data_IF_158383397512
#
_entry.id   IF_158383397512
#
_cell.length_a   1.000
_cell.length_b   1.000
_cell.length_c   1.000
_cell.angle_alpha   90.00
_cell.angle_beta   90.00
_cell.angle_gamma   90.00
#
_symmetry.space_group_name_H-M   'P 1'
#
loop_
_entity.id
_entity.type
_entity.pdbx_description
1 polymer ?
#
# COMPACT_ATOMS: atom_id res chain seq x y z
N UNK A 1 -14.07 -19.23 -44.20
CA UNK A 1 -15.61 -18.56 -44.29
C UNK A 1 -16.25 -18.64 -43.80
N UNK A 2 -16.67 -17.87 -43.06
CA UNK A 2 -17.72 -18.04 -41.55
C UNK A 2 -19.10 -17.57 -41.61
N UNK A 3 -20.12 -18.13 -42.37
CA UNK A 3 -21.43 -17.16 -42.36
C UNK A 3 -21.71 -17.08 -41.08
N UNK A 4 -22.26 -16.22 -40.66
CA UNK A 4 -22.75 -15.68 -39.24
C UNK A 4 -24.51 -15.64 -39.75
N UNK A 5 -24.92 -17.00 -38.82
CA UNK A 5 -26.08 -16.85 -38.99
C UNK A 5 -27.51 -15.53 -38.09
N UNK A 6 -27.45 -14.54 -38.76
CA UNK A 6 -28.85 -13.66 -38.44
C UNK A 6 -28.98 -13.01 -39.26
N UNK A 7 -30.38 -13.49 -39.59
CA UNK A 7 -31.13 -12.37 -40.85
C UNK A 7 -30.63 -12.58 -41.95
N UNK A 8 -30.87 -13.46 -42.91
CA UNK A 8 -30.73 -13.06 -43.90
C UNK A 8 -31.43 -12.36 -44.58
N UNK A 9 -30.89 -11.44 -45.80
CA UNK A 9 -31.60 -10.36 -45.97
C UNK A 9 -32.53 -10.76 -47.19
N UNK A 10 -33.73 -10.05 -47.36
CA UNK A 10 -34.28 -10.47 -48.47
C UNK A 10 -33.71 -10.71 -50.01
N UNK A 11 -32.53 -9.96 -50.09
CA UNK A 11 -31.92 -9.84 -51.36
C UNK A 11 -31.28 -11.51 -51.34
N UNK A 12 -30.16 -11.81 -50.11
CA UNK A 12 -29.80 -12.93 -50.01
C UNK A 12 -30.33 -14.56 -49.63
N UNK A 13 -31.93 -14.52 -49.51
CA UNK A 13 -33.20 -14.93 -49.57
C UNK A 13 -33.39 -15.50 -51.55
N UNK A 14 -33.17 -14.54 -52.21
CA UNK A 14 -33.76 -14.49 -53.80
C UNK A 14 -32.05 -14.59 -53.98
N UNK A 15 -31.08 -14.65 -53.63
CA UNK A 15 -29.52 -14.52 -54.18
C UNK A 15 -29.01 -13.69 -55.04
N UNK A 16 -29.88 -12.75 -54.66
CA UNK A 16 -29.35 -11.19 -56.10
C UNK A 16 -28.75 -10.38 -54.91
N UNK A 17 -27.79 -9.47 -55.64
CA UNK A 17 -27.17 -8.50 -54.98
C UNK A 17 -28.34 -7.28 -54.91
N UNK A 18 -28.17 -6.05 -53.99
CA UNK A 18 -29.26 -5.30 -53.54
C UNK A 18 -29.55 -4.04 -54.30
N UNK A 19 -28.76 -3.99 -55.12
CA UNK A 19 -28.74 -3.59 -56.49
C UNK A 19 -28.94 -3.68 -58.05
N UNK A 20 -29.59 -5.35 -57.53
CA UNK A 20 -30.26 -5.97 -58.40
C UNK A 20 -31.71 -5.44 -59.59
N UNK A 21 -31.64 -5.58 -60.81
CA UNK A 21 -32.79 -4.73 -61.30
C UNK A 21 -34.25 -5.46 -61.31
N UNK A 22 -35.42 -5.00 -61.33
CA UNK A 22 -36.28 -5.58 -61.10
C UNK A 22 -37.00 -6.79 -62.13
N UNK A 23 -36.08 -7.11 -63.10
CA UNK A 23 -36.08 -8.33 -63.95
C UNK A 23 -35.09 -9.52 -63.44
N UNK A 24 -34.01 -9.17 -62.34
CA UNK A 24 -33.35 -9.60 -62.25
C UNK A 24 -34.07 -10.32 -60.79
N UNK A 25 -34.52 -9.82 -60.10
CA UNK A 25 -35.33 -9.90 -58.88
C UNK A 25 -36.70 -10.95 -59.73
N UNK A 26 -37.03 -10.50 -60.51
CA UNK A 26 -38.48 -11.80 -61.31
C UNK A 26 -37.60 -12.88 -61.39
N UNK A 27 -36.75 -12.86 -62.34
CA UNK A 27 -35.91 -14.05 -62.77
C UNK A 27 -35.33 -14.96 -61.91
N UNK A 28 -34.90 -14.34 -60.30
CA UNK A 28 -34.31 -15.01 -59.36
C UNK A 28 -35.69 -15.74 -58.97
N UNK A 29 -36.49 -15.07 -58.23
CA UNK A 29 -38.16 -15.52 -57.84
C UNK A 29 -38.29 -16.46 -58.67
N UNK A 30 -38.32 -16.73 -59.83
CA UNK A 30 -38.99 -17.84 -60.59
C UNK A 30 -37.93 -19.47 -61.01
N UNK A 31 -36.93 -18.88 -60.51
CA UNK A 31 -35.49 -19.75 -60.31
C UNK A 31 -35.48 -20.52 -59.09
N UNK A 32 -35.74 -19.44 -57.93
CA UNK A 32 -35.46 -20.34 -56.73
C UNK A 32 -37.05 -20.66 -56.18
N UNK A 33 -38.05 -20.37 -56.67
CA UNK A 33 -39.81 -21.32 -56.99
C UNK A 33 -39.51 -22.45 -56.98
N UNK A 34 -38.84 -22.55 -58.53
CA UNK A 34 -38.36 -24.12 -59.18
C UNK A 34 -38.02 -25.08 -58.16
N UNK A 35 -36.78 -24.15 -57.66
CA UNK A 35 -36.03 -25.50 -57.00
C UNK A 35 -36.39 -25.33 -55.65
N UNK A 36 -38.06 -24.57 -54.87
CA UNK A 36 -38.38 -24.92 -53.47
C UNK A 36 -39.44 -25.08 -53.49
N UNK A 37 -39.93 -25.79 -54.90
CA UNK A 37 -41.49 -26.35 -55.04
C UNK A 37 -41.03 -27.97 -54.23
N UNK A 38 -42.39 -27.73 -53.50
CA UNK A 38 -42.39 -29.53 -52.99
C UNK A 38 -42.58 -30.43 -53.85
N UNK A 39 -43.22 -30.42 -55.21
CA UNK A 39 -43.41 -31.49 -56.02
C UNK A 39 -42.05 -32.02 -57.25
N UNK A 40 -40.83 -31.02 -56.69
CA UNK A 40 -39.38 -31.64 -56.95
C UNK A 40 -39.16 -32.79 -55.80
N UNK A 41 -39.30 -32.84 -55.01
CA UNK A 41 -39.36 -34.07 -53.44
C UNK A 41 -40.78 -34.60 -54.47
N UNK A 42 -39.69 -36.54 -55.00
CA UNK A 42 -40.69 -37.72 -55.27
C UNK A 42 -41.47 -38.11 -53.93
N UNK A 43 -42.13 -38.97 -54.72
CA UNK A 43 -43.21 -39.48 -53.99
C UNK A 43 -42.60 -40.56 -52.59
N UNK A 44 -41.32 -40.41 -51.99
CA UNK A 44 -40.70 -41.28 -51.10
C UNK A 44 -39.67 -40.01 -50.44
N UNK A 45 -40.05 -38.76 -50.37
CA UNK A 45 -39.24 -37.58 -49.36
C UNK A 45 -40.27 -37.75 -47.97
N UNK A 46 -39.22 -37.32 -47.27
CA UNK A 46 -39.34 -37.65 -45.36
C UNK A 46 -40.28 -36.35 -45.69
N UNK A 47 -41.46 -36.05 -44.95
CA UNK A 47 -42.38 -35.39 -44.30
C UNK A 47 -41.40 -33.93 -43.93
N UNK A 48 -40.40 -34.11 -43.27
CA UNK A 48 -39.72 -32.95 -42.74
C UNK A 48 -38.37 -32.37 -43.84
N UNK A 49 -38.66 -32.93 -44.63
CA UNK A 49 -37.73 -32.64 -46.22
C UNK A 49 -38.92 -31.76 -46.92
N UNK A 50 -40.35 -32.04 -46.87
CA UNK A 50 -41.44 -31.25 -47.64
C UNK A 50 -41.57 -30.23 -46.49
N UNK A 51 -41.71 -30.39 -45.67
CA UNK A 51 -42.15 -28.87 -44.81
C UNK A 51 -40.64 -28.06 -44.94
N UNK A 52 -39.80 -28.82 -45.13
CA UNK A 52 -38.60 -27.54 -45.03
C UNK A 52 -38.42 -26.84 -46.36
N UNK A 53 -38.84 -27.62 -47.67
CA UNK A 53 -38.89 -26.58 -48.97
C UNK A 53 -39.95 -26.10 -48.97
N UNK A 54 -41.28 -26.39 -48.10
CA UNK A 54 -42.36 -25.34 -47.58
C UNK A 54 -42.18 -24.27 -47.15
N UNK A 55 -41.02 -24.89 -46.29
CA UNK A 55 -40.64 -23.34 -45.39
C UNK A 55 -39.74 -22.58 -46.30
N UNK A 56 -38.62 -22.76 -46.89
CA UNK A 56 -38.00 -22.20 -47.93
C UNK A 56 -38.82 -21.38 -49.03
N UNK A 57 -39.98 -22.03 -49.55
CA UNK A 57 -40.94 -21.25 -50.67
C UNK A 57 -41.63 -20.36 -50.13
N UNK A 58 -41.67 -20.39 -48.87
CA UNK A 58 -42.76 -19.31 -47.88
C UNK A 58 -41.66 -17.91 -47.69
N UNK A 59 -40.41 -18.12 -47.60
CA UNK A 59 -39.38 -17.25 -47.41
C UNK A 59 -38.67 -16.51 -49.01
N UNK A 60 -38.67 -17.38 -49.65
CA UNK A 60 -38.57 -16.84 -51.40
C UNK A 60 -39.88 -16.13 -51.99
N UNK A 61 -40.73 -16.69 -51.08
CA UNK A 61 -41.92 -16.12 -52.06
C UNK A 61 -42.10 -14.55 -50.80
N UNK A 62 -42.32 -14.63 -49.65
CA UNK A 62 -42.23 -12.95 -48.72
C UNK A 62 -41.06 -12.30 -49.48
N UNK A 63 -40.12 -12.81 -49.78
CA UNK A 63 -38.78 -11.72 -50.40
C UNK A 63 -39.08 -11.32 -51.90
N UNK A 64 -39.59 -11.80 -52.68
CA UNK A 64 -40.44 -11.63 -53.71
C UNK A 64 -41.51 -10.61 -53.42
N UNK A 65 -42.07 -10.60 -52.29
CA UNK A 65 -43.55 -9.93 -52.53
C UNK A 65 -43.12 -8.59 -51.81
N UNK A 66 -42.02 -8.50 -51.04
CA UNK A 66 -41.11 -6.87 -50.60
C UNK A 66 -40.42 -6.45 -51.87
N UNK A 67 -39.34 -7.58 -52.19
CA UNK A 67 -38.28 -6.89 -53.13
C UNK A 67 -38.92 -6.55 -55.08
N UNK A 68 -40.23 -7.45 -55.26
CA UNK A 68 -40.72 -7.42 -56.29
C UNK A 68 -41.31 -6.04 -56.39
N UNK A 69 -42.13 -4.63 -55.25
CA UNK A 69 -42.43 -4.07 -54.93
C UNK A 69 -42.25 -2.87 -55.40
N UNK A 70 -41.82 -1.89 -55.84
CA UNK A 70 -40.73 -0.42 -56.10
C UNK A 70 -40.99 0.09 -54.45
N UNK A 71 -42.41 0.24 -54.06
CA UNK A 71 -42.18 1.21 -52.88
C UNK A 71 -41.90 -0.08 -51.38
N UNK A 72 -41.98 -0.92 -51.50
CA UNK A 72 -41.41 -1.95 -50.28
C UNK A 72 -40.54 -2.17 -50.78
N UNK A 73 -39.35 -2.19 -51.45
CA UNK A 73 -38.66 -2.34 -51.93
C UNK A 73 -37.82 -0.80 -51.53
N UNK A 74 -37.70 0.12 -51.56
CA UNK A 74 -37.52 1.53 -51.22
C UNK A 74 -37.80 1.02 -49.61
N UNK A 75 -39.13 0.88 -49.20
CA UNK A 75 -38.96 0.82 -47.60
C UNK A 75 -37.75 0.14 -47.18
N UNK A 76 -37.87 -0.98 -47.28
CA UNK A 76 -36.90 -1.88 -46.95
C UNK A 76 -35.61 -1.57 -46.84
N UNK A 77 -35.01 -0.98 -48.00
CA UNK A 77 -33.62 -0.60 -48.33
C UNK A 77 -33.48 0.72 -47.41
N UNK A 78 -34.57 1.12 -47.09
CA UNK A 78 -34.33 2.63 -46.34
C UNK A 78 -34.22 2.33 -45.20
N UNK A 79 -35.18 1.24 -43.99
CA UNK A 79 -34.87 0.62 -43.37
C UNK A 79 -33.20 0.00 -42.67
N UNK A 80 -32.24 -0.96 -43.99
CA UNK A 80 -31.21 -1.58 -44.13
C UNK A 80 -30.33 0.14 -43.85
N UNK A 81 -30.47 0.96 -44.40
CA UNK A 81 -29.74 2.02 -44.58
C UNK A 81 -29.40 2.90 -42.84
N UNK A 82 -30.57 2.73 -42.77
CA UNK A 82 -31.00 3.66 -41.17
C UNK A 82 -30.22 2.39 -39.98
N UNK A 83 -30.43 1.16 -40.22
CA UNK A 83 -29.53 0.59 -39.56
C UNK A 83 -28.39 0.28 -39.49
N UNK A 84 -27.70 0.25 -40.58
CA UNK A 84 -26.02 0.21 -41.20
C UNK A 84 -25.84 1.74 -40.52
N UNK A 85 -26.69 2.88 -40.91
CA UNK A 85 -25.86 4.19 -39.78
C UNK A 85 -25.85 4.12 -38.28
N UNK A 86 -27.03 3.57 -37.94
CA UNK A 86 -26.99 3.17 -36.27
C UNK A 86 -26.15 2.33 -35.89
N UNK A 87 -25.47 1.29 -36.46
CA UNK A 87 -24.60 0.48 -36.32
C UNK A 87 -23.01 1.23 -35.94
N UNK A 88 -22.94 1.79 -37.18
CA UNK A 88 -21.45 2.93 -37.37
C UNK A 88 -21.62 3.83 -36.38
N UNK A 89 -22.44 4.60 -35.70
CA UNK A 89 -22.58 5.01 -34.84
C UNK A 89 -22.51 5.01 -33.73
N UNK A 90 -23.26 3.48 -33.13
CA UNK A 90 -22.69 2.66 -31.96
C UNK A 90 -21.16 2.42 -32.04
N UNK A 91 -20.80 1.78 -33.12
CA UNK A 91 -19.52 1.62 -32.86
C UNK A 91 -18.56 2.79 -32.60
N UNK A 92 -18.84 3.97 -33.81
CA UNK A 92 -18.05 5.22 -33.38
C UNK A 92 -18.03 5.38 -31.35
N UNK A 93 -19.30 5.39 -30.97
CA UNK A 93 -19.63 5.97 -29.44
C UNK A 93 -18.80 4.59 -29.18
N UNK A 94 -18.61 3.30 -29.41
CA UNK A 94 -17.85 2.69 -28.12
C UNK A 94 -16.44 2.45 -28.75
N UNK A 95 -15.90 3.42 -29.85
CA UNK A 95 -14.25 3.82 -29.82
C UNK A 95 -14.07 4.58 -29.24
N UNK A 96 -14.96 6.05 -28.65
CA UNK A 96 -14.55 7.11 -28.12
C UNK A 96 -15.03 6.73 -26.76
N UNK A 97 -15.37 5.95 -26.25
CA UNK A 97 -16.21 4.97 -24.56
C UNK A 97 -14.32 4.84 -24.28
N UNK A 98 -14.13 4.02 -25.30
CA UNK A 98 -12.51 3.68 -25.08
C UNK A 98 -11.74 4.23 -24.57
N UNK A 99 -11.15 5.16 -25.62
CA UNK A 99 -10.53 6.18 -25.48
C UNK A 99 -10.38 7.18 -24.70
N UNK A 100 -11.74 7.27 -24.29
CA UNK A 100 -12.23 8.24 -22.66
C UNK A 100 -11.42 7.13 -21.67
N UNK A 101 -11.84 6.22 -21.41
CA UNK A 101 -11.47 5.12 -20.03
C UNK A 101 -9.85 5.12 -20.64
N UNK A 102 -9.62 5.18 -21.36
CA UNK A 102 -7.82 5.09 -21.56
C UNK A 102 -7.15 6.40 -21.23
N UNK A 103 -8.00 7.30 -21.48
CA UNK A 103 -7.05 8.74 -20.88
C UNK A 103 -7.69 8.87 -19.45
N UNK A 104 -8.70 8.69 -18.71
CA UNK A 104 -8.85 8.70 -17.42
C UNK A 104 -8.11 7.52 -16.85
N UNK A 105 -7.82 6.18 -17.03
CA UNK A 105 -6.71 5.12 -16.72
C UNK A 105 -4.97 5.83 -16.35
N UNK A 106 -5.07 6.41 -17.80
CA UNK A 106 -3.82 7.38 -17.67
C UNK A 106 -3.62 8.18 -16.55
N UNK A 107 -4.53 9.35 -16.76
CA UNK A 107 -4.64 10.26 -15.69
C UNK A 107 -4.59 9.68 -14.64
N UNK A 108 -5.09 8.74 -14.05
CA UNK A 108 -5.20 7.74 -12.38
C UNK A 108 -3.64 7.40 -12.67
N UNK A 109 -3.25 6.79 -13.38
CA UNK A 109 -1.87 6.27 -13.11
C UNK A 109 -0.77 7.15 -12.56
N UNK A 110 -0.48 8.50 -13.33
CA UNK A 110 0.15 9.38 -13.49
C UNK A 110 -0.21 10.46 -11.75
N UNK A 111 -1.89 10.17 -11.54
CA UNK A 111 -1.84 10.04 -9.80
C UNK A 111 -1.17 9.33 -8.61
N UNK A 112 -1.76 7.88 -9.04
CA UNK A 112 -1.13 7.14 -8.52
C UNK A 112 0.57 7.46 -8.37
N UNK A 113 1.05 7.38 -9.45
CA UNK A 113 2.86 7.31 -9.32
C UNK A 113 3.26 8.33 -8.56
N UNK A 114 2.46 9.65 -8.71
CA UNK A 114 2.94 10.79 -7.90
C UNK A 114 2.02 10.93 -6.00
N UNK A 115 1.41 9.60 -6.03
CA UNK A 115 1.32 9.75 -4.77
C UNK A 115 1.92 8.31 -4.06
N UNK A 116 2.39 7.72 -4.91
CA UNK A 116 3.37 6.67 -4.58
C UNK A 116 4.80 7.47 -4.26
N UNK A 117 5.49 8.75 -5.18
CA UNK A 117 6.41 9.02 -4.46
C UNK A 117 6.42 9.62 -3.36
N UNK A 118 5.30 10.66 -3.41
CA UNK A 118 4.89 11.41 -1.97
C UNK A 118 4.89 10.32 -0.90
N UNK A 119 4.15 9.15 -0.41
CA UNK A 119 3.78 7.97 0.52
C UNK A 119 5.49 7.70 0.63
N UNK A 120 5.80 7.20 -0.47
CA UNK A 120 7.10 6.52 0.24
C UNK A 120 8.63 7.66 0.45
N UNK A 121 8.19 9.04 0.25
CA UNK A 121 9.18 10.09 0.78
C UNK A 121 8.53 10.55 2.48
N UNK A 122 7.18 10.48 2.45
CA UNK A 122 6.83 10.62 4.03
C UNK A 122 7.44 9.28 4.43
N UNK A 123 7.02 8.37 4.42
CA UNK A 123 7.45 7.20 5.02
C UNK A 123 9.28 6.94 5.21
N UNK A 124 10.33 7.31 3.94
CA UNK A 124 11.69 7.61 4.39
C UNK A 124 11.50 9.17 5.31
N UNK A 125 10.81 9.78 5.46
CA UNK A 125 11.12 10.85 6.33
C UNK A 125 10.74 10.92 7.76
N UNK A 126 9.79 9.73 8.06
CA UNK A 126 9.70 9.05 9.26
C UNK A 126 10.65 8.20 9.95
N UNK A 127 11.34 7.22 8.62
CA UNK A 127 12.27 6.73 9.54
C UNK A 127 13.42 7.74 9.97
N UNK A 128 14.07 8.72 8.86
CA UNK A 128 15.43 9.28 9.12
C UNK A 128 15.07 10.01 10.61
N UNK A 129 13.54 10.41 10.68
CA UNK A 129 13.69 10.77 12.30
C UNK A 129 13.64 9.88 13.14
N UNK A 130 13.00 8.82 13.42
CA UNK A 130 13.23 7.83 14.25
C UNK A 130 14.40 7.27 14.26
N UNK A 131 15.35 7.45 13.46
CA UNK A 131 16.85 6.52 13.64
C UNK A 131 17.35 7.77 14.14
N UNK A 132 17.44 8.80 13.91
CA UNK A 132 18.27 10.05 14.88
C UNK A 132 17.44 10.67 16.11
N UNK A 133 16.38 9.78 16.57
CA UNK A 133 15.62 10.06 17.88
C UNK A 133 16.97 8.80 18.51
N UNK A 134 16.30 7.48 18.07
CA UNK A 134 17.73 6.98 18.94
C UNK A 134 18.89 6.84 18.61
N UNK A 135 19.58 7.22 18.03
CA UNK A 135 20.97 7.85 17.98
C UNK A 135 21.18 8.81 19.18
N UNK A 136 20.16 9.72 19.19
CA UNK A 136 20.37 11.10 20.61
C UNK A 136 19.74 10.15 21.58
N UNK A 137 18.99 8.94 21.98
CA UNK A 137 18.59 8.58 22.72
C UNK A 137 19.73 7.68 23.09
N UNK A 138 20.68 6.62 22.35
CA UNK A 138 22.06 6.28 22.98
C UNK A 138 22.93 7.06 23.64
N UNK A 139 23.39 8.24 22.66
CA UNK A 139 24.43 9.24 23.11
C UNK A 139 23.67 9.24 24.94
N UNK A 140 22.72 10.00 25.07
CA UNK A 140 22.04 10.12 26.53
C UNK A 140 22.54 8.92 27.30
N UNK A 141 22.32 7.69 27.00
CA UNK A 141 22.18 6.55 27.56
C UNK A 141 23.84 6.18 28.27
N UNK A 142 24.59 6.47 26.97
CA UNK A 142 25.98 6.42 27.33
C UNK A 142 26.57 7.56 28.15
N UNK A 143 25.98 8.73 27.78
CA UNK A 143 26.67 9.57 28.61
C UNK A 143 26.47 9.69 30.74
N UNK A 144 24.82 8.86 30.38
CA UNK A 144 24.51 8.21 31.71
C UNK A 144 25.50 7.08 32.66
N UNK A 145 25.60 6.59 31.56
CA UNK A 145 26.25 5.59 31.61
C UNK A 145 28.22 5.76 32.87
N UNK A 146 28.53 6.76 31.53
CA UNK A 146 29.63 7.10 31.72
C UNK A 146 29.70 8.17 33.36
N UNK A 147 28.63 8.51 33.59
CA UNK A 147 28.85 9.40 34.50
C UNK A 147 28.71 8.54 35.70
N UNK A 148 27.83 7.41 35.55
CA UNK A 148 27.56 6.69 37.23
C UNK A 148 29.00 5.73 37.16
N UNK A 149 29.64 5.71 36.26
CA UNK A 149 31.13 4.97 36.40
C UNK A 149 31.90 6.01 37.10
N UNK A 150 32.17 6.80 36.58
CA UNK A 150 32.69 8.39 37.30
C UNK A 150 32.21 8.78 38.82
N UNK A 151 31.38 8.60 38.67
CA UNK A 151 30.72 8.64 40.30
C UNK A 151 31.17 7.47 41.15
N UNK A 152 31.24 6.04 40.91
CA UNK A 152 31.69 4.95 40.90
C UNK A 152 33.14 4.66 41.76
N UNK A 153 33.84 5.23 40.84
CA UNK A 153 35.36 5.72 41.01
C UNK A 153 35.57 6.61 41.82
N UNK A 154 35.14 7.72 41.38
CA UNK A 154 35.12 8.88 42.41
C UNK A 154 34.49 8.45 44.69
N UNK A 155 34.02 7.70 44.08
CA UNK A 155 33.33 6.90 45.64
C UNK A 155 34.02 6.11 46.57
N UNK A 156 34.91 5.01 45.25
CA UNK A 156 35.97 4.43 45.79
C UNK A 156 37.41 4.80 46.06
N UNK A 157 37.59 6.23 44.91
CA UNK A 157 38.65 7.21 45.81
C UNK A 157 38.71 7.64 47.20
N UNK A 158 37.66 8.23 47.65
CA UNK A 158 37.36 8.52 48.82
C UNK A 158 37.35 7.74 49.39
N UNK A 159 36.83 6.48 49.67
CA UNK A 159 36.80 5.76 50.52
C UNK A 159 38.40 4.90 50.53
N UNK A 160 39.02 4.96 49.51
CA UNK A 160 40.99 4.74 49.48
C UNK A 160 41.97 5.52 50.29
N UNK A 161 41.02 6.64 49.94
CA UNK A 161 41.74 8.38 50.83
C UNK A 161 41.45 7.92 52.61
N UNK A 162 40.43 7.38 53.38
CA UNK A 162 39.35 7.85 53.98
C UNK A 162 40.33 5.82 54.70
N UNK A 163 40.63 5.26 54.03
CA UNK A 163 41.40 4.25 54.71
C UNK A 163 42.80 4.12 54.92
N UNK A 164 43.98 5.25 53.94
CA UNK A 164 44.91 5.76 53.93
C UNK A 164 44.86 7.09 55.32
N UNK A 165 43.80 7.85 55.42
CA UNK A 165 44.05 8.57 56.48
C UNK A 165 43.79 7.83 57.73
N UNK A 166 43.15 6.33 57.91
CA UNK A 166 42.44 6.05 58.90
C UNK A 166 43.64 5.21 59.55
N UNK A 167 44.92 4.39 58.38
CA UNK A 167 46.20 4.05 58.67
C UNK A 167 47.51 5.11 59.04
N UNK A 168 47.84 6.03 58.56
CA UNK A 168 47.93 7.23 58.51
C UNK A 168 48.49 7.73 60.48
N UNK A 169 46.65 7.78 61.24
CA UNK A 169 46.44 8.07 61.92
C UNK A 169 46.33 6.89 63.24
N UNK A 170 46.49 5.54 63.23
CA UNK A 170 46.40 4.27 63.97
C UNK A 170 48.12 4.43 64.00
N UNK A 171 49.22 4.62 62.74
CA UNK A 171 50.18 4.35 62.53
C UNK A 171 51.03 5.90 63.62
N UNK A 172 50.31 7.07 63.77
CA UNK A 172 50.95 7.95 64.56
C UNK A 172 50.68 7.60 66.11
N UNK A 173 49.48 7.16 66.25
CA UNK A 173 48.77 6.67 67.74
C UNK A 173 49.72 5.25 68.30
N UNK A 174 50.10 4.44 67.13
CA UNK A 174 50.75 3.47 67.19
C UNK A 174 52.32 3.79 67.77
N UNK A 175 53.31 4.74 67.17
CA UNK A 175 54.51 5.47 67.43
C UNK A 175 54.20 6.37 68.55
N UNK A 176 53.60 6.83 68.59
CA UNK A 176 52.99 7.51 69.95
C UNK A 176 53.05 6.86 71.36
N UNK A 177 52.04 5.45 71.12
CA UNK A 177 52.34 4.87 72.31
C UNK A 177 53.41 4.14 72.34
N UNK A 178 54.36 3.47 71.46
CA UNK A 178 55.66 3.21 71.41
C UNK A 178 56.54 4.20 72.50
N UNK A 179 56.50 5.14 72.17
CA UNK A 179 57.45 6.59 72.40
C UNK A 179 57.36 6.61 74.07
N UNK A 180 55.83 6.84 74.21
CA UNK A 180 55.22 6.39 75.37
C UNK A 180 55.84 5.32 76.30
N UNK A 181 55.29 4.10 75.93
CA UNK A 181 56.62 2.61 76.52
C UNK A 181 58.02 3.10 76.42
N UNK A 182 58.33 3.47 75.53
CA UNK A 182 59.76 3.88 75.95
C UNK A 182 60.30 4.77 77.36
N UNK A 183 59.41 6.03 77.81
CA UNK A 183 59.95 6.89 78.06
C UNK A 183 58.49 6.96 79.66
N UNK A 184 58.32 5.88 80.16
CA UNK A 184 57.72 6.29 81.18
C UNK A 184 57.14 7.11 82.75
N UNK A 185 58.52 7.95 82.79
CA UNK A 185 58.53 9.58 83.30
C UNK A 185 58.04 10.57 83.11
N UNK A 186 57.82 10.87 81.36
CA UNK A 186 57.18 11.56 80.65
C UNK A 186 55.60 11.92 80.74
N UNK A 187 54.79 10.53 81.02
CA UNK A 187 53.59 10.14 80.86
C UNK A 187 53.27 10.98 82.47
N UNK A 188 53.88 10.72 83.49
CA UNK A 188 53.91 11.03 84.91
C UNK A 188 54.01 12.62 84.93
N UNK A 189 55.43 12.90 84.45
CA UNK A 189 55.10 15.00 84.71
C UNK A 189 54.15 15.03 83.95
N UNK A 190 53.69 14.62 82.39
CA UNK A 190 52.22 15.12 81.87
C UNK A 190 51.27 15.47 82.63
N UNK A 191 50.50 14.06 83.52
CA UNK A 191 49.84 14.17 84.35
C UNK A 191 49.67 15.19 85.43
N UNK A 192 51.19 15.59 86.03
CA UNK A 192 51.53 16.30 87.08
C UNK A 192 50.90 17.81 86.68
N UNK A 193 51.39 18.00 85.42
CA UNK A 193 51.02 19.09 85.19
C UNK A 193 49.72 19.55 84.60
N UNK A 194 49.06 18.48 84.09
CA UNK A 194 47.61 18.48 84.00
C UNK A 194 46.53 18.88 84.93
N UNK A 195 47.22 17.58 85.60
CA UNK A 195 46.70 18.19 87.85
C UNK A 195 46.73 19.60 88.23
N UNK A 196 47.79 20.12 88.48
CA UNK A 196 48.29 21.39 88.43
C UNK A 196 47.02 22.82 87.61
N UNK A 197 47.17 22.41 86.18
CA UNK A 197 46.48 23.35 85.71
C UNK A 197 44.83 22.81 85.87
N UNK A 198 44.31 21.79 86.18
CA UNK A 198 42.37 21.31 86.53
C UNK A 198 42.44 21.95 87.95
N UNK A 199 43.98 21.67 88.79
CA UNK A 199 44.18 22.37 90.23
C UNK A 199 43.49 24.10 90.55
N UNK A 200 44.49 24.83 89.39
CA UNK A 200 44.39 26.26 89.08
C UNK A 200 43.14 26.23 88.37
N UNK A 201 42.16 25.71 87.75
CA UNK A 201 41.12 26.14 86.78
C UNK A 201 40.24 26.06 87.74
N UNK A 202 39.92 24.90 88.78
CA UNK A 202 38.89 24.91 89.55
C UNK A 202 38.91 25.55 91.05
N UNK A 203 40.48 26.48 91.29
CA UNK A 203 40.64 27.87 92.01
C UNK A 203 40.28 28.98 91.12
N UNK A 204 40.39 28.88 90.48
CA UNK A 204 40.10 29.85 89.27
C UNK A 204 38.07 30.28 89.43
N UNK A 205 37.60 28.95 89.56
CA UNK A 205 36.21 28.63 89.43
C UNK A 205 35.84 28.83 90.67
N UNK A 206 36.60 28.54 92.06
CA UNK A 206 35.97 28.79 93.17
C UNK A 206 36.32 30.03 93.79
N UNK A 207 36.71 30.66 92.67
CA UNK A 207 37.61 32.42 93.16
C UNK A 207 35.81 33.29 92.44
N UNK A 208 35.41 32.59 91.33
CA UNK A 208 34.49 33.38 90.77
C UNK A 208 32.99 32.88 91.47
N UNK A 209 32.91 31.85 91.81
CA UNK A 209 31.49 31.49 92.59
C UNK A 209 31.10 32.61 93.96
N UNK A 210 32.77 32.82 94.79
CA UNK A 210 32.50 33.53 95.93
C UNK A 210 32.26 35.39 95.37
N UNK A 211 32.23 35.24 94.38
CA UNK A 211 31.98 37.15 94.02
C UNK A 211 30.05 37.03 93.47
#
# INVERSE_FOLDING_TARGET
MGHMAASSSLYDILGVAQNASADAVRKAYKLKALETHPDKLGLGALEIERQAAEARFREVRTAFEVLGDSAKRRAYDNGLDYLRRQVNINDMQARLARERAEWARQTEARHQERMRVLREEIHASQKRYKDNLAKVELRYQERIRAMEEQLRLNREAERLAEQDFSKSMTFEDEVLNELRRMNPEWEVRRQEVLRRQAERLKKEERTHAHV
#
